data_IF_107809552769
#
_entry.id   IF_107809552769
#
_cell.length_a   1.000
_cell.length_b   1.000
_cell.length_c   1.000
_cell.angle_alpha   90.00
_cell.angle_beta   90.00
_cell.angle_gamma   90.00
#
_symmetry.space_group_name_H-M   'P 1'
#
loop_
_entity.id
_entity.type
_entity.pdbx_description
1 polymer ?
#
# COMPACT_ATOMS: atom_id res chain seq x y z
N UNK A 1 6.75 17.88 -7.08
CA UNK A 1 5.47 18.33 -5.72
C UNK A 1 3.80 17.69 -6.40
N UNK A 2 3.45 17.89 -5.75
CA UNK A 2 1.91 17.39 -6.31
C UNK A 2 1.34 18.68 -6.86
N UNK A 3 0.34 18.58 -7.44
CA UNK A 3 -0.73 19.48 -8.28
C UNK A 3 -1.96 19.28 -8.48
N UNK A 4 -2.90 20.10 -8.05
CA UNK A 4 -4.01 19.76 -7.66
C UNK A 4 -4.60 19.96 -8.98
N UNK A 5 -5.32 18.58 -9.70
CA UNK A 5 -6.71 18.12 -10.62
C UNK A 5 -7.42 19.09 -10.26
N UNK A 6 -8.52 20.11 -11.24
CA UNK A 6 -9.54 20.20 -10.81
C UNK A 6 -10.83 19.03 -11.16
N UNK A 7 -11.73 19.04 -10.97
CA UNK A 7 -13.00 18.70 -11.25
C UNK A 7 -13.17 18.57 -12.75
N UNK A 8 -13.33 17.62 -13.58
CA UNK A 8 -13.59 18.32 -15.27
C UNK A 8 -14.15 16.84 -15.93
N UNK A 9 -14.09 16.84 -17.36
CA UNK A 9 -14.29 15.94 -18.06
C UNK A 9 -13.57 15.90 -19.08
N UNK A 10 -12.52 14.64 -19.85
CA UNK A 10 -11.96 14.23 -20.63
C UNK A 10 -12.35 13.22 -21.86
N UNK A 11 -12.79 13.69 -22.95
CA UNK A 11 -12.77 12.17 -23.91
C UNK A 11 -11.53 12.05 -24.00
N UNK A 12 -11.40 9.88 -23.80
CA UNK A 12 -9.99 9.18 -24.02
C UNK A 12 -10.96 8.22 -24.98
N UNK A 13 -10.29 8.44 -26.60
CA UNK A 13 -10.16 7.34 -27.13
C UNK A 13 -9.87 7.79 -28.37
N UNK A 14 -10.30 7.28 -29.71
CA UNK A 14 -9.45 7.88 -30.74
C UNK A 14 -10.53 9.05 -31.86
N UNK A 15 -9.67 10.35 -31.96
CA UNK A 15 -10.52 11.29 -32.78
C UNK A 15 -10.38 11.24 -34.05
N UNK A 16 -11.16 11.58 -34.65
CA UNK A 16 -11.69 11.91 -36.05
C UNK A 16 -10.81 11.94 -37.56
N UNK A 17 -9.60 12.11 -36.48
CA UNK A 17 -8.36 12.23 -37.49
C UNK A 17 -7.21 10.72 -37.34
N UNK A 18 -7.42 10.10 -36.42
CA UNK A 18 -7.16 8.42 -37.10
C UNK A 18 -7.89 7.47 -38.29
N UNK A 19 -7.78 7.68 -39.02
CA UNK A 19 -8.09 7.79 -40.14
C UNK A 19 -8.29 5.98 -40.23
N UNK A 20 -7.36 5.25 -39.56
CA UNK A 20 -7.10 3.98 -40.26
C UNK A 20 -7.57 3.17 -39.37
N UNK A 21 -7.98 3.48 -38.24
CA UNK A 21 -9.19 2.81 -36.77
C UNK A 21 -10.53 3.41 -35.95
N UNK A 22 -10.66 4.47 -36.68
CA UNK A 22 -11.37 5.62 -35.61
C UNK A 22 -13.04 4.67 -35.96
N UNK A 23 -12.90 3.73 -36.34
CA UNK A 23 -14.55 3.37 -36.68
C UNK A 23 -14.49 1.74 -35.91
N UNK A 24 -13.18 1.59 -35.08
CA UNK A 24 -13.32 0.31 -34.53
C UNK A 24 -13.14 1.28 -32.47
N UNK A 25 -13.49 1.60 -32.94
CA UNK A 25 -12.84 3.01 -30.71
C UNK A 25 -13.78 3.74 -30.56
N UNK A 26 -14.96 3.98 -30.18
CA UNK A 26 -15.63 5.30 -30.10
C UNK A 26 -14.93 5.40 -29.08
N UNK A 27 -14.92 7.20 -28.99
CA UNK A 27 -14.83 7.88 -28.27
C UNK A 27 -16.17 7.79 -26.96
N UNK A 28 -14.98 7.57 -25.46
CA UNK A 28 -16.12 7.66 -24.50
C UNK A 28 -15.65 9.12 -23.15
N UNK A 29 -16.51 10.36 -22.92
CA UNK A 29 -16.64 11.00 -22.20
C UNK A 29 -16.38 10.34 -20.58
N UNK A 30 -15.12 10.25 -20.03
CA UNK A 30 -15.33 10.14 -18.33
C UNK A 30 -15.30 11.63 -17.73
N UNK A 31 -15.53 11.58 -16.35
CA UNK A 31 -15.84 12.61 -15.37
C UNK A 31 -14.93 11.99 -14.41
N UNK A 32 -13.91 13.32 -14.08
CA UNK A 32 -12.93 12.98 -13.11
C UNK A 32 -12.98 13.65 -11.70
N UNK A 33 -13.05 13.59 -10.71
CA UNK A 33 -12.83 14.40 -9.19
C UNK A 33 -12.06 14.84 -8.82
N UNK A 34 -12.11 15.80 -8.74
CA UNK A 34 -10.40 16.47 -8.35
C UNK A 34 -9.58 15.35 -7.64
N UNK A 35 -8.14 16.03 -7.73
CA UNK A 35 -7.49 14.97 -7.04
C UNK A 35 -5.44 15.82 -7.30
N UNK A 36 -5.17 15.18 -6.44
CA UNK A 36 -3.72 15.64 -6.40
C UNK A 36 -2.85 14.76 -7.07
N UNK A 37 -1.92 15.37 -7.93
CA UNK A 37 -0.73 14.05 -8.94
C UNK A 37 0.09 14.81 -8.56
N UNK A 38 1.74 13.81 -8.35
CA UNK A 38 2.78 14.60 -9.11
C UNK A 38 2.90 15.21 -10.10
N UNK A 39 3.39 15.97 -9.80
CA UNK A 39 4.08 16.96 -10.94
C UNK A 39 4.83 16.08 -12.43
N UNK A 40 5.82 15.48 -11.41
CA UNK A 40 6.89 14.52 -11.99
C UNK A 40 6.48 12.76 -11.33
N UNK A 41 7.38 11.88 -12.91
CA UNK A 41 7.19 10.43 -12.40
C UNK A 41 8.06 10.39 -11.18
N UNK A 42 7.95 9.22 -10.45
CA UNK A 42 8.86 9.22 -9.26
C UNK A 42 9.82 8.54 -10.01
N UNK A 43 11.42 9.14 -9.64
CA UNK A 43 12.48 8.41 -9.95
C UNK A 43 12.87 6.87 -9.00
N UNK A 44 13.99 6.16 -9.67
CA UNK A 44 14.21 4.87 -8.85
C UNK A 44 15.26 5.19 -7.61
N UNK A 45 15.44 6.63 -7.25
CA UNK A 45 16.19 6.91 -6.25
C UNK A 45 15.51 7.46 -5.06
N UNK A 46 14.05 8.19 -5.57
CA UNK A 46 13.03 8.28 -4.87
C UNK A 46 12.70 7.02 -4.19
N UNK A 47 12.17 5.92 -5.18
CA UNK A 47 11.88 4.62 -5.07
C UNK A 47 12.35 3.99 -3.48
N UNK A 48 13.95 4.01 -4.15
CA UNK A 48 14.44 3.38 -3.31
C UNK A 48 14.88 4.29 -1.21
N UNK A 49 14.31 5.14 -1.92
CA UNK A 49 14.68 5.85 0.02
C UNK A 49 12.85 5.63 0.72
N UNK A 50 12.09 5.25 -0.37
CA UNK A 50 10.58 4.48 0.28
C UNK A 50 11.01 3.08 0.38
N UNK A 51 11.74 2.01 -0.13
CA UNK A 51 12.03 1.42 0.43
C UNK A 51 12.60 1.13 1.44
N UNK A 52 14.10 1.59 1.47
CA UNK A 52 14.72 1.84 3.02
C UNK A 52 13.81 2.30 3.94
N UNK A 53 12.64 3.30 3.68
CA UNK A 53 11.67 3.69 5.00
C UNK A 53 10.99 2.64 5.39
N UNK A 54 10.58 1.72 4.33
CA UNK A 54 9.59 0.74 4.87
C UNK A 54 10.34 -0.17 5.24
N UNK A 55 11.85 -1.08 5.09
CA UNK A 55 12.78 -1.77 5.39
C UNK A 55 13.25 -1.21 7.31
N UNK A 56 13.43 0.18 7.25
CA UNK A 56 13.71 0.32 8.35
C UNK A 56 11.89 0.39 9.75
N UNK A 57 11.19 0.85 8.77
CA UNK A 57 10.20 0.43 9.69
C UNK A 57 9.14 -0.90 10.56
N UNK A 58 9.76 -1.91 9.70
CA UNK A 58 9.91 -3.30 9.57
C UNK A 58 10.63 -3.61 10.66
N UNK A 59 11.85 -3.32 9.90
CA UNK A 59 12.83 -3.15 11.72
C UNK A 59 12.08 -3.70 12.72
N UNK A 60 11.81 -1.98 12.92
CA UNK A 60 11.54 -1.33 14.27
C UNK A 60 10.59 -1.97 14.89
N UNK A 61 9.51 -2.56 13.65
CA UNK A 61 8.48 -2.79 14.32
C UNK A 61 8.74 -4.19 15.35
N UNK A 62 9.78 -4.99 14.43
CA UNK A 62 10.11 -6.41 15.11
C UNK A 62 10.79 -6.11 16.42
N UNK A 63 11.80 -5.69 16.40
CA UNK A 63 12.06 -5.13 17.66
C UNK A 63 11.30 -4.57 18.87
N UNK A 64 10.76 -3.74 18.21
CA UNK A 64 9.69 -3.61 19.84
C UNK A 64 8.55 -4.68 19.98
N UNK A 65 8.04 -5.53 19.06
CA UNK A 65 7.65 -6.72 19.27
C UNK A 65 8.56 -7.98 19.78
N UNK A 66 9.20 -7.74 19.80
CA UNK A 66 10.16 -8.33 20.60
C UNK A 66 10.63 -8.08 22.53
N UNK A 67 10.24 -6.79 22.69
CA UNK A 67 9.98 -6.29 23.70
C UNK A 67 11.27 -4.66 23.51
N UNK A 68 11.93 -4.43 22.54
CA UNK A 68 12.74 -3.40 22.49
C UNK A 68 11.75 -2.39 22.60
N UNK A 69 11.12 -1.71 23.57
CA UNK A 69 10.38 -0.82 23.22
C UNK A 69 10.90 0.70 23.37
N UNK A 70 12.37 0.83 23.30
CA UNK A 70 13.55 1.96 22.74
C UNK A 70 12.78 2.69 21.06
N UNK A 71 11.84 1.50 20.54
CA UNK A 71 11.79 1.70 19.10
C UNK A 71 10.25 2.04 19.26
N UNK A 72 9.71 2.81 20.09
CA UNK A 72 7.95 3.43 20.03
C UNK A 72 8.07 4.46 21.25
N UNK A 73 7.52 5.17 20.29
CA UNK A 73 7.31 6.69 20.80
C UNK A 73 6.54 6.65 22.29
N UNK A 74 7.17 7.08 23.38
CA UNK A 74 6.88 7.01 24.89
C UNK A 74 6.58 8.50 25.37
N UNK A 75 4.70 8.53 26.09
CA UNK A 75 4.26 9.69 26.36
C UNK A 75 5.86 10.60 27.46
N UNK A 76 5.32 11.81 27.56
CA UNK A 76 6.32 12.07 28.82
C UNK A 76 6.19 12.06 30.20
N UNK A 77 5.40 11.21 30.70
CA UNK A 77 5.13 9.78 31.44
C UNK A 77 6.21 8.47 31.51
N UNK A 78 6.73 8.44 30.43
CA UNK A 78 7.80 7.18 30.07
C UNK A 78 6.64 6.13 29.30
N UNK A 79 5.37 6.04 29.10
CA UNK A 79 4.40 5.16 28.61
C UNK A 79 4.44 4.69 27.55
N UNK A 80 4.45 3.51 26.87
CA UNK A 80 4.39 3.67 25.56
C UNK A 80 2.56 4.51 25.02
N UNK A 81 2.63 4.90 23.72
CA UNK A 81 1.72 6.06 23.08
C UNK A 81 0.56 4.50 22.90
N UNK A 82 -0.70 4.85 23.22
CA UNK A 82 -2.05 3.92 22.57
C UNK A 82 -2.66 4.98 21.71
N UNK A 83 -2.98 4.00 20.15
CA UNK A 83 -2.21 3.36 19.45
C UNK A 83 -0.42 3.62 19.33
N UNK A 84 0.23 2.55 19.64
CA UNK A 84 1.81 2.59 19.41
C UNK A 84 2.25 2.89 18.10
N UNK A 85 3.27 3.73 18.01
CA UNK A 85 3.75 4.28 16.88
C UNK A 85 5.77 4.46 17.33
N UNK A 86 6.13 4.04 16.22
CA UNK A 86 7.16 4.00 16.25
C UNK A 86 8.31 5.03 16.39
N UNK A 87 9.11 4.90 16.83
CA UNK A 87 10.22 5.72 17.00
C UNK A 87 11.43 5.77 15.89
N UNK A 88 11.37 6.45 15.00
CA UNK A 88 12.81 6.72 14.00
C UNK A 88 13.60 7.46 14.30
N UNK A 89 13.76 8.05 15.85
CA UNK A 89 14.85 9.00 16.05
C UNK A 89 15.90 7.89 16.81
N UNK A 90 15.63 6.94 17.22
CA UNK A 90 16.64 6.13 18.30
C UNK A 90 17.15 5.48 16.70
N UNK A 91 18.86 5.30 17.13
CA UNK A 91 19.18 4.22 15.91
C UNK A 91 19.12 2.55 16.22
N UNK A 92 19.29 2.02 14.82
CA UNK A 92 19.59 0.13 15.18
C UNK A 92 21.04 0.17 15.16
N UNK A 93 21.34 -0.05 15.77
CA UNK A 93 22.96 -0.52 15.77
C UNK A 93 22.87 -2.29 15.68
N UNK A 94 23.01 -2.97 14.17
CA UNK A 94 23.16 -3.73 13.37
C UNK A 94 24.40 -4.48 14.17
N UNK A 95 25.29 -4.23 15.10
CA UNK A 95 26.54 -4.86 16.03
C UNK A 95 25.80 -5.66 17.00
N UNK A 96 24.53 -5.10 17.97
CA UNK A 96 24.21 -6.00 18.95
C UNK A 96 23.83 -7.43 18.37
N UNK A 97 23.78 -8.39 18.82
CA UNK A 97 23.56 -9.57 18.60
C UNK A 97 22.22 -9.79 18.92
N UNK A 98 21.42 -9.48 19.89
CA UNK A 98 19.78 -9.15 20.28
C UNK A 98 19.08 -8.80 18.92
N UNK A 99 19.33 -7.75 18.37
CA UNK A 99 19.13 -7.09 17.28
C UNK A 99 19.11 -8.33 16.34
N UNK A 100 20.47 -8.85 15.82
CA UNK A 100 20.91 -9.64 14.46
C UNK A 100 19.15 -11.02 14.84
N UNK A 101 19.51 -11.30 15.85
CA UNK A 101 18.67 -12.31 16.35
C UNK A 101 17.52 -12.13 16.09
N UNK A 102 16.97 -10.75 16.41
CA UNK A 102 15.33 -10.22 16.19
C UNK A 102 15.13 -10.42 14.91
N UNK A 103 16.00 -9.63 14.41
CA UNK A 103 15.78 -9.25 12.64
C UNK A 103 16.40 -10.77 11.55
N UNK A 104 16.54 -12.06 12.52
CA UNK A 104 17.15 -13.05 11.38
C UNK A 104 16.14 -13.28 10.56
N UNK A 105 14.53 -13.26 11.46
CA UNK A 105 13.91 -13.97 10.15
C UNK A 105 13.25 -12.75 8.76
N UNK A 106 13.80 -11.67 8.64
CA UNK A 106 13.70 -10.86 7.35
C UNK A 106 15.10 -11.23 6.74
N UNK A 107 16.02 -12.27 6.83
CA UNK A 107 16.93 -12.67 5.69
C UNK A 107 16.43 -13.75 5.02
N UNK A 108 17.43 -13.81 3.73
CA UNK A 108 16.95 -15.19 2.97
C UNK A 108 17.50 -16.46 3.47
N UNK A 109 16.35 -17.43 3.91
CA UNK A 109 16.77 -18.68 4.33
C UNK A 109 16.85 -19.88 3.59
N UNK A 110 16.93 -19.49 2.34
CA UNK A 110 17.08 -20.76 1.01
C UNK A 110 18.26 -20.93 0.60
N UNK A 111 18.50 -21.87 -0.24
CA UNK A 111 19.21 -22.57 -1.12
C UNK A 111 20.55 -21.35 -1.29
N UNK A 112 21.57 -21.93 -1.26
CA UNK A 112 23.06 -21.64 -1.31
C UNK A 112 23.49 -21.01 -2.13
N UNK A 113 22.35 -20.35 -3.00
CA UNK A 113 23.09 -19.69 -4.43
C UNK A 113 22.86 -18.34 -3.93
N UNK A 114 21.81 -17.75 -2.93
CA UNK A 114 21.71 -16.19 -2.87
C UNK A 114 22.40 -16.05 -1.51
N UNK A 115 23.50 -14.72 -1.05
CA UNK A 115 24.54 -15.07 -0.24
C UNK A 115 23.30 -15.24 1.31
N UNK A 116 24.32 -15.60 2.52
CA UNK A 116 23.61 -16.02 3.40
C UNK A 116 23.54 -14.57 4.24
N UNK A 117 22.69 -13.77 4.72
CA UNK A 117 22.58 -12.62 5.34
C UNK A 117 22.06 -11.79 4.32
N UNK A 118 21.45 -12.06 3.18
CA UNK A 118 20.63 -11.11 2.13
C UNK A 118 19.40 -11.22 2.82
N UNK A 119 18.87 -9.69 2.34
CA UNK A 119 17.42 -9.66 2.81
C UNK A 119 16.53 -10.04 1.93
N UNK A 120 15.28 -10.93 2.07
CA UNK A 120 14.58 -11.20 1.61
C UNK A 120 13.51 -10.28 1.44
N UNK A 121 13.20 -10.09 -0.02
CA UNK A 121 12.71 -8.37 -0.76
C UNK A 121 11.44 -9.09 -0.40
N UNK A 122 11.05 -10.48 -0.41
CA UNK A 122 9.29 -10.73 -0.70
C UNK A 122 8.84 -10.40 0.81
N UNK A 123 9.70 -10.54 1.82
CA UNK A 123 8.86 -9.94 3.27
C UNK A 123 8.75 -8.76 3.40
N UNK A 124 9.08 -7.71 2.42
CA UNK A 124 9.23 -6.21 2.35
C UNK A 124 7.58 -5.98 2.35
N UNK A 125 6.66 -5.85 2.67
CA UNK A 125 5.31 -5.40 2.72
C UNK A 125 4.97 -4.05 2.86
N UNK A 126 4.03 -3.19 2.74
CA UNK A 126 3.85 -1.94 3.11
C UNK A 126 2.44 -1.51 3.04
N UNK A 127 1.97 -1.67 4.35
CA UNK A 127 0.42 -1.58 4.56
C UNK A 127 -0.07 -0.08 5.15
N UNK A 128 -1.04 0.07 4.14
CA UNK A 128 -1.57 1.45 4.25
C UNK A 128 -3.45 1.62 4.21
N UNK A 129 -3.84 1.92 4.70
CA UNK A 129 -5.18 2.33 5.19
C UNK A 129 -5.59 3.85 4.05
N UNK A 130 -7.05 3.66 3.67
CA UNK A 130 -7.71 4.95 3.11
C UNK A 130 -9.18 4.81 3.60
N UNK A 131 -10.28 6.13 3.38
CA UNK A 131 -11.02 6.07 3.86
C UNK A 131 -11.92 5.98 2.57
N UNK A 132 -12.90 5.13 2.43
CA UNK A 132 -13.84 4.60 1.79
C UNK A 132 -14.86 5.76 1.19
N UNK A 133 -14.62 6.86 1.17
CA UNK A 133 -15.79 7.91 0.83
C UNK A 133 -17.04 6.88 0.06
N UNK A 134 -16.73 6.90 -0.88
CA UNK A 134 -18.22 6.08 -2.11
C UNK A 134 -18.94 5.16 -0.99
N UNK A 135 -18.55 3.87 -0.49
CA UNK A 135 -19.01 3.13 0.42
C UNK A 135 -19.90 4.20 1.71
N UNK A 136 -19.31 5.00 2.33
CA UNK A 136 -19.50 5.60 3.11
C UNK A 136 -20.73 6.47 3.02
N UNK A 137 -20.65 6.76 1.69
CA UNK A 137 -22.00 7.88 0.93
C UNK A 137 -23.56 6.96 0.46
N UNK A 138 -23.23 5.87 0.74
CA UNK A 138 -24.39 5.15 -0.04
C UNK A 138 -25.46 5.69 1.04
N UNK A 139 -26.62 5.80 0.15
CA UNK A 139 -27.72 6.16 1.33
C UNK A 139 -28.49 5.10 2.50
N UNK A 140 -27.94 3.78 2.22
CA UNK A 140 -28.14 2.58 3.18
C UNK A 140 -26.37 2.37 4.24
N UNK A 141 -25.44 3.81 3.93
CA UNK A 141 -25.07 3.44 5.12
C UNK A 141 -25.02 4.86 6.27
N UNK A 142 -26.31 5.81 6.18
CA UNK A 142 -25.93 6.48 7.02
C UNK A 142 -26.39 6.60 8.64
N UNK A 143 -25.89 7.03 9.35
CA UNK A 143 -25.85 7.41 10.64
C UNK A 143 -27.17 7.79 11.50
N UNK A 144 -27.60 7.00 11.83
CA UNK A 144 -28.79 7.50 12.75
C UNK A 144 -28.75 7.68 13.89
N UNK A 145 -28.65 9.40 14.76
CA UNK A 145 -28.06 9.77 15.80
C UNK A 145 -29.29 9.47 17.01
N UNK A 146 -30.41 8.76 16.55
CA UNK A 146 -31.32 8.63 17.55
C UNK A 146 -31.09 7.11 18.29
N UNK A 147 -30.68 6.34 17.03
CA UNK A 147 -30.40 5.17 18.17
C UNK A 147 -28.87 4.71 18.30
N UNK A 148 -27.81 6.09 17.73
CA UNK A 148 -26.38 5.98 17.88
C UNK A 148 -25.83 5.16 16.81
N UNK A 149 -26.48 4.43 16.28
CA UNK A 149 -25.90 3.52 14.90
C UNK A 149 -25.79 3.76 13.76
N UNK A 150 -25.50 2.68 12.73
CA UNK A 150 -25.29 2.85 11.41
C UNK A 150 -26.83 2.13 10.77
N UNK A 151 -27.50 2.71 10.08
CA UNK A 151 -28.53 1.89 9.72
C UNK A 151 -27.87 1.48 8.11
N UNK A 152 -28.27 0.38 7.78
CA UNK A 152 -28.00 -0.32 6.83
C UNK A 152 -27.02 -1.20 6.93
N UNK A 153 -26.64 -2.30 5.97
CA UNK A 153 -26.02 -3.81 5.92
C UNK A 153 -24.41 -3.88 6.34
N UNK A 154 -23.76 -3.69 5.16
CA UNK A 154 -22.59 -3.81 5.33
C UNK A 154 -21.00 -3.08 4.55
N UNK A 155 -20.29 -3.16 4.75
CA UNK A 155 -18.97 -2.52 4.01
C UNK A 155 -18.50 -3.50 3.25
N UNK A 156 -18.06 -3.65 2.29
CA UNK A 156 -17.13 -4.45 1.02
C UNK A 156 -15.91 -4.30 1.79
N UNK A 157 -14.77 -5.09 2.42
CA UNK A 157 -13.84 -4.80 2.47
C UNK A 157 -12.26 -4.56 1.48
N UNK A 158 -10.96 -4.17 1.63
CA UNK A 158 -10.43 -4.22 0.95
C UNK A 158 -10.03 -5.84 -0.07
N UNK A 159 -10.18 -6.66 0.82
CA UNK A 159 -10.26 -8.20 -0.03
C UNK A 159 -11.37 -8.70 -0.31
N UNK A 160 -12.97 -7.95 -0.57
CA UNK A 160 -14.10 -7.92 -1.08
C UNK A 160 -14.78 -9.06 -0.54
N UNK A 161 -14.67 -9.06 1.13
CA UNK A 161 -15.35 -9.14 2.00
C UNK A 161 -16.25 -8.41 2.79
N UNK A 162 -17.63 -9.06 3.15
CA UNK A 162 -18.94 -8.34 3.53
C UNK A 162 -18.73 -8.05 5.28
N UNK A 163 -18.05 -6.71 5.80
CA UNK A 163 -18.62 -6.17 6.89
C UNK A 163 -19.02 -5.51 7.54
N UNK A 164 -20.05 -6.34 8.68
CA UNK A 164 -21.22 -5.24 9.30
C UNK A 164 -20.70 -4.14 9.76
N UNK A 165 -21.28 -2.92 9.56
CA UNK A 165 -21.11 -1.83 9.64
C UNK A 165 -21.05 -1.67 11.15
N UNK A 166 -20.26 -1.22 12.59
CA UNK A 166 -20.43 -1.14 13.44
C UNK A 166 -19.64 0.65 14.25
N UNK A 167 -19.67 1.33 12.90
CA UNK A 167 -19.65 2.57 13.02
C UNK A 167 -18.50 3.69 11.86
N UNK A 168 -17.88 4.40 12.41
CA UNK A 168 -16.82 5.37 11.00
C UNK A 168 -15.67 4.60 10.40
N UNK A 169 -15.40 4.14 12.10
CA UNK A 169 -14.12 3.09 11.35
C UNK A 169 -14.46 1.79 10.44
N UNK A 170 -15.42 1.08 10.07
CA UNK A 170 -16.02 -0.02 9.46
C UNK A 170 -15.73 0.32 8.20
N UNK A 171 -15.57 1.90 8.03
CA UNK A 171 -15.16 2.69 6.09
C UNK A 171 -13.93 2.72 6.21
N UNK A 172 -13.01 2.53 6.89
CA UNK A 172 -11.20 2.32 6.98
C UNK A 172 -10.77 1.36 6.07
N UNK A 173 -10.51 1.33 5.03
CA UNK A 173 -9.67 0.28 4.24
C UNK A 173 -8.56 -0.45 4.25
N UNK A 174 -7.38 -1.23 4.70
CA UNK A 174 -6.66 -1.33 5.04
C UNK A 174 -5.82 -2.48 3.78
N UNK A 175 -4.87 -2.60 3.55
CA UNK A 175 -4.39 -2.91 2.47
C UNK A 175 -2.99 -3.28 2.60
N UNK A 176 -2.25 -4.42 2.58
CA UNK A 176 -0.83 -4.41 2.12
C UNK A 176 -0.29 -4.76 0.79
N UNK A 177 0.37 -4.33 0.40
CA UNK A 177 1.25 -4.19 -0.89
C UNK A 177 2.98 -4.44 -1.01
N UNK A 178 3.06 -5.95 -1.82
CA UNK A 178 4.60 -5.70 -1.59
C UNK A 178 5.60 -4.50 -2.25
N UNK A 179 6.66 -4.20 -1.88
CA UNK A 179 7.59 -3.09 -1.87
C UNK A 179 8.02 -3.42 -3.39
N UNK A 180 8.88 -4.92 -3.24
CA UNK A 180 9.34 -5.12 -4.83
C UNK A 180 8.26 -5.45 -5.39
N UNK A 181 8.29 -5.65 -6.67
CA UNK A 181 7.97 -6.70 -7.77
C UNK A 181 8.27 -8.28 -7.65
N UNK A 182 7.30 -8.85 -8.09
CA UNK A 182 7.81 -10.50 -8.34
C UNK A 182 8.91 -10.38 -9.68
N UNK A 183 10.13 -10.26 -9.79
CA UNK A 183 11.04 -10.16 -11.27
C UNK A 183 11.44 -11.76 -11.45
N UNK A 184 11.30 -12.34 -10.79
CA UNK A 184 11.16 -14.17 -11.10
C UNK A 184 10.14 -14.33 -11.89
N UNK A 185 8.90 -13.80 -12.02
CA UNK A 185 7.90 -14.02 -12.23
C UNK A 185 8.12 -14.23 -14.08
N UNK A 186 8.83 -13.65 -14.76
CA UNK A 186 9.25 -13.59 -16.24
C UNK A 186 10.25 -15.37 -16.11
N UNK A 187 10.70 -16.01 -15.23
CA UNK A 187 11.26 -17.14 -14.74
C UNK A 187 10.02 -18.11 -14.74
N UNK A 188 9.17 -18.22 -14.32
CA UNK A 188 8.16 -18.94 -14.10
C UNK A 188 7.20 -19.24 -15.37
N UNK A 189 7.21 -18.71 -15.96
CA UNK A 189 6.19 -18.60 -17.47
C UNK A 189 7.31 -19.50 -18.69
N UNK A 190 7.17 -20.82 -19.15
CA UNK A 190 7.75 -21.19 -20.32
C UNK A 190 6.83 -20.77 -21.25
N UNK A 191 5.59 -20.42 -21.30
CA UNK A 191 4.93 -19.96 -22.15
C UNK A 191 4.66 -18.73 -22.85
N UNK A 192 5.52 -17.78 -21.86
CA UNK A 192 5.58 -16.15 -22.42
C UNK A 192 6.17 -16.19 -23.72
N UNK A 193 5.34 -15.54 -24.62
CA UNK A 193 5.79 -15.17 -25.64
C UNK A 193 5.95 -13.56 -25.98
N UNK A 194 7.17 -13.29 -26.33
CA UNK A 194 7.87 -11.98 -26.39
C UNK A 194 6.91 -10.78 -27.31
N UNK A 195 5.85 -11.56 -28.05
CA UNK A 195 4.95 -10.67 -28.91
C UNK A 195 3.49 -10.15 -27.92
N UNK A 196 3.07 -10.61 -26.87
CA UNK A 196 1.95 -10.51 -26.25
C UNK A 196 2.59 -9.93 -25.26
N UNK A 197 1.59 -8.11 -25.22
CA UNK A 197 2.04 -7.28 -23.81
C UNK A 197 1.35 -8.21 -22.98
N UNK A 198 2.23 -8.16 -21.81
CA UNK A 198 2.02 -9.35 -20.39
C UNK A 198 1.44 -8.10 -19.51
N UNK A 199 0.13 -7.70 -19.32
CA UNK A 199 -0.51 -7.51 -17.96
C UNK A 199 -0.64 -8.11 -16.92
N UNK A 200 0.04 -8.31 -15.74
CA UNK A 200 -0.73 -8.46 -14.81
C UNK A 200 -0.97 -7.62 -13.86
N UNK A 201 -2.28 -7.77 -13.24
CA UNK A 201 -2.59 -6.75 -12.36
C UNK A 201 -1.60 -7.01 -11.11
N UNK A 202 -1.18 -6.65 -10.57
CA UNK A 202 -0.68 -6.21 -9.32
C UNK A 202 -1.65 -5.94 -7.74
#
# INVERSE_FOLDING_TARGET
GMVLIPTGSLNIGNNDEDITWAMSATSKTVSIQAFWMDETEITNDEYRQFVGWVLDSIRRQRLADEGHDEFLVKSRKGEVLDPPRLNYHTRIDMRKDEYKEALAGLLYQGDDRIGEGELDVRKLEYAYSWYDFAQAAKNDHYYDPASGTYKGGFVINAEGEKEAIKGRSSFIMKKKVKVYPDTLCWLKDLTYAYNEPFVREY
#
